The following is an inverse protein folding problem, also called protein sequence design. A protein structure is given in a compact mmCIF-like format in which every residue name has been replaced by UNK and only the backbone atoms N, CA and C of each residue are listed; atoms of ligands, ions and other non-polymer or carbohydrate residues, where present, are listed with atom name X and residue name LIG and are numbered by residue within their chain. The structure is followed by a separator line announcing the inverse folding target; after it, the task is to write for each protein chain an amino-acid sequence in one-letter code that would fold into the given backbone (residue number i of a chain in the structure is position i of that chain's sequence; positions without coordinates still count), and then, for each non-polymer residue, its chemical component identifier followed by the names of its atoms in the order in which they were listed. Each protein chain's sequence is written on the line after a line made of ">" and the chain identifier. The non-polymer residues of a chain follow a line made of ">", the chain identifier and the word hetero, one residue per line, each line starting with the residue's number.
data_IF_136393660093
#
_entry.id   IF_136393660093
#
_cell.length_a   1.000
_cell.length_b   1.000
_cell.length_c   1.000
_cell.angle_alpha   90.00
_cell.angle_beta   90.00
_cell.angle_gamma   90.00
#
_symmetry.space_group_name_H-M   'P 1'
#
loop_
_entity.id
_entity.type
_entity.pdbx_description
1 polymer ?
#
# COMPACT_ATOMS: atom_id res chain seq x y z
N UNK A 1 -15.28 3.24 10.63
CA UNK A 1 -14.10 2.66 10.60
C UNK A 1 -13.44 2.55 9.58
N UNK A 2 -12.12 2.79 9.24
CA UNK A 2 -11.34 2.86 8.25
C UNK A 2 -9.60 1.80 8.54
N UNK A 3 -9.39 1.40 7.66
CA UNK A 3 -7.96 0.53 8.00
C UNK A 3 -6.89 1.24 7.09
N UNK A 4 -5.76 1.50 7.70
CA UNK A 4 -4.72 1.95 6.86
C UNK A 4 -3.76 1.30 7.37
N UNK A 5 -2.18 1.00 6.53
CA UNK A 5 -1.22 0.57 6.46
C UNK A 5 -0.01 1.90 7.18
N UNK A 6 0.66 1.54 8.63
CA UNK A 6 1.51 2.53 9.06
C UNK A 6 2.79 2.54 7.72
N UNK A 7 3.07 4.25 7.29
CA UNK A 7 3.82 4.08 6.64
C UNK A 7 5.69 3.86 7.60
N UNK A 8 5.33 3.86 8.55
CA UNK A 8 6.76 3.51 9.65
C UNK A 8 7.20 2.12 9.71
N UNK A 9 6.07 1.50 9.64
CA UNK A 9 6.19 -0.19 10.17
C UNK A 9 5.65 -1.06 9.44
N UNK A 10 4.88 -1.17 8.39
CA UNK A 10 3.49 -2.07 7.76
C UNK A 10 2.55 -2.48 8.34
N UNK A 11 2.01 -1.89 9.57
CA UNK A 11 0.96 -2.59 10.49
C UNK A 11 -0.14 -2.14 10.49
N UNK A 12 -1.37 -2.82 10.34
CA UNK A 12 -2.52 -2.02 9.98
C UNK A 12 -2.68 -1.40 11.39
N UNK A 13 -3.25 -0.01 11.00
CA UNK A 13 -3.78 0.81 11.66
C UNK A 13 -5.47 0.99 12.00
N UNK A 14 -6.31 0.66 12.61
CA UNK A 14 -7.68 1.15 13.02
C UNK A 14 -7.92 2.47 13.32
N UNK A 15 -8.70 3.29 12.47
CA UNK A 15 -8.76 4.87 12.17
C UNK A 15 -10.61 4.40 12.76
N UNK A 16 -10.97 4.59 13.80
CA UNK A 16 -12.43 5.02 14.32
C UNK A 16 -13.03 5.57 13.63
N UNK A 17 -12.31 7.70 13.72
CA UNK A 17 -13.07 8.52 13.15
C UNK A 17 -12.14 9.46 12.81
N UNK A 18 -12.37 9.42 11.49
CA UNK A 18 -11.15 10.10 10.76
C UNK A 18 -11.79 12.30 10.56
N UNK A 19 -11.20 12.97 10.74
CA UNK A 19 -11.25 14.35 10.67
C UNK A 19 -9.94 15.00 10.62
N UNK A 20 -10.08 16.19 10.42
CA UNK A 20 -9.15 17.18 10.06
C UNK A 20 -8.08 17.46 11.42
N UNK A 21 -7.10 17.40 11.64
CA UNK A 21 -6.10 17.61 12.45
C UNK A 21 -6.48 16.37 13.78
N UNK A 22 -6.94 15.06 13.50
CA UNK A 22 -7.49 14.28 13.84
C UNK A 22 -5.48 13.54 14.50
N UNK A 23 -5.11 13.23 15.47
CA UNK A 23 -3.46 12.32 15.79
C UNK A 23 -4.25 11.07 15.96
N UNK A 24 -3.34 9.96 14.65
CA UNK A 24 -3.42 8.76 15.20
C UNK A 24 -2.13 8.16 15.08
N UNK A 25 -2.12 7.12 16.21
CA UNK A 25 -1.45 6.72 16.81
C UNK A 25 -1.35 4.87 16.33
N UNK A 26 -0.03 4.55 15.92
CA UNK A 26 0.18 3.52 15.40
C UNK A 26 0.74 2.73 16.79
N UNK A 27 -0.26 1.71 17.15
CA UNK A 27 -0.14 0.82 17.98
C UNK A 27 1.11 -0.21 18.35
N UNK A 28 1.60 -0.28 17.57
CA UNK A 28 2.93 -1.50 16.92
C UNK A 28 4.51 -0.87 17.36
N UNK A 29 4.66 0.47 16.47
CA UNK A 29 5.59 0.82 16.79
C UNK A 29 5.36 2.39 17.44
N UNK A 30 4.29 2.68 17.95
CA UNK A 30 4.14 3.98 18.16
C UNK A 30 4.01 5.18 17.10
N UNK A 31 4.30 5.12 15.77
CA UNK A 31 4.62 6.23 15.07
C UNK A 31 3.31 6.74 15.62
N UNK A 32 3.18 8.47 15.59
CA UNK A 32 2.22 9.15 15.13
C UNK A 32 1.86 10.13 13.81
N UNK A 33 0.85 10.05 13.24
CA UNK A 33 0.22 10.60 11.65
C UNK A 33 -0.77 11.65 12.44
N UNK A 34 -0.75 12.80 11.64
CA UNK A 34 -2.16 13.63 11.82
C UNK A 34 -2.65 13.65 10.38
N UNK A 35 -3.76 13.53 10.14
CA UNK A 35 -4.39 14.12 9.12
C UNK A 35 -4.89 15.69 9.33
N UNK A 36 -4.19 15.80 7.88
CA UNK A 36 -4.20 17.56 7.48
C UNK A 36 -4.23 17.54 6.22
N UNK A 37 -5.34 18.34 5.55
CA UNK A 37 -5.45 19.07 4.48
C UNK A 37 -5.70 18.01 3.33
N UNK A 38 -6.15 17.16 3.80
CA UNK A 38 -6.64 15.35 3.11
C UNK A 38 -5.52 14.74 3.38
N UNK A 39 -4.55 14.71 3.94
CA UNK A 39 -3.70 13.57 4.34
C UNK A 39 -3.12 13.48 5.25
N UNK A 40 -2.29 12.43 5.38
CA UNK A 40 -1.32 12.06 6.80
C UNK A 40 -0.35 12.09 6.53
N UNK A 41 0.08 13.30 7.72
CA UNK A 41 1.73 13.97 7.88
C UNK A 41 2.35 12.80 9.02
N UNK A 42 3.47 12.34 8.71
CA UNK A 42 4.09 11.36 9.60
C UNK A 42 4.71 12.53 10.78
N UNK A 43 4.65 12.47 12.11
CA UNK A 43 5.17 13.44 12.72
C UNK A 43 6.79 13.73 12.74
N UNK A 44 7.15 12.20 12.78
CA UNK A 44 8.39 11.97 13.44
C UNK A 44 9.47 12.31 11.94
N UNK A 45 8.96 12.44 10.42
CA UNK A 45 9.42 12.29 9.54
C UNK A 45 9.04 13.91 8.98
N UNK A 46 7.99 14.35 9.07
CA UNK A 46 7.59 15.40 8.54
C UNK A 46 6.70 14.67 6.75
N UNK A 47 7.01 13.69 6.36
CA UNK A 47 6.58 13.44 5.30
C UNK A 47 5.10 13.10 5.05
N UNK A 48 4.49 13.71 3.70
CA UNK A 48 3.26 13.69 3.61
C UNK A 48 2.62 12.25 2.90
N UNK A 49 1.46 11.67 3.15
CA UNK A 49 1.27 10.91 2.55
C UNK A 49 -0.28 10.79 2.13
N UNK A 50 -0.64 10.24 0.72
CA UNK A 50 -2.07 10.65 0.11
C UNK A 50 -2.76 9.19 1.13
N UNK A 51 -4.47 9.37 1.55
CA UNK A 51 -5.16 8.78 2.25
C UNK A 51 -5.47 6.95 1.37
N UNK A 52 -5.25 7.11 -0.01
CA UNK A 52 -5.28 6.25 -0.77
C UNK A 52 -4.57 5.36 -1.16
N UNK A 53 -3.06 5.69 -0.74
CA UNK A 53 -2.40 4.77 -0.73
C UNK A 53 -1.83 4.31 0.43
N UNK A 54 -2.47 4.92 1.62
CA UNK A 54 -2.01 3.91 2.86
C UNK A 54 -3.74 3.08 3.11
N UNK A 55 -4.49 3.20 2.03
CA UNK A 55 -5.80 2.12 2.13
C UNK A 55 -5.44 0.80 1.63
N UNK A 56 -6.01 0.19 2.89
CA UNK A 56 -5.16 -1.57 2.43
C UNK A 56 -6.93 -1.96 1.38
N UNK A 57 -6.62 -1.78 0.17
CA UNK A 57 -7.58 -2.34 -0.54
C UNK A 57 -8.21 -3.55 -0.35
N UNK A 58 -9.41 -4.24 0.61
CA UNK A 58 -10.09 -5.51 0.69
C UNK A 58 -10.80 -6.06 -0.42
N UNK A 59 -11.18 -5.13 -1.47
CA UNK A 59 -11.65 -5.83 -2.69
C UNK A 59 -10.65 -6.52 -3.77
N UNK A 60 -8.84 -6.55 -3.99
CA UNK A 60 -8.41 -7.12 -4.40
C UNK A 60 -7.71 -8.41 -3.75
N UNK A 61 -8.91 -9.37 -3.98
CA UNK A 61 -8.48 -10.59 -4.69
C UNK A 61 -8.16 -10.78 -6.09
N UNK A 62 -8.19 -10.31 -7.30
CA UNK A 62 -7.70 -10.29 -8.64
C UNK A 62 -6.94 -9.29 -8.78
N UNK A 63 -5.80 -9.43 -8.74
CA UNK A 63 -4.88 -8.92 -9.41
C UNK A 63 -4.08 -10.04 -10.24
N UNK A 64 -4.21 -10.15 -11.52
CA UNK A 64 -3.98 -11.23 -12.27
C UNK A 64 -2.29 -10.62 -12.89
N UNK A 65 -1.63 -10.88 -11.95
CA UNK A 65 0.30 -10.64 -12.16
C UNK A 65 0.26 -11.86 -13.01
N UNK A 66 0.24 -12.07 -14.39
CA UNK A 66 0.87 -12.80 -15.40
C UNK A 66 1.29 -11.99 -16.50
N UNK A 67 2.53 -11.57 -16.39
CA UNK A 67 3.19 -11.23 -17.38
C UNK A 67 3.79 -12.62 -18.04
N UNK A 68 3.15 -12.64 -19.58
CA UNK A 68 3.23 -13.58 -20.19
C UNK A 68 4.03 -12.87 -21.15
N UNK A 69 5.61 -12.82 -21.03
CA UNK A 69 6.67 -12.64 -21.98
C UNK A 69 7.12 -13.97 -22.07
N UNK A 70 6.51 -14.82 -22.75
CA UNK A 70 7.38 -15.73 -23.43
C UNK A 70 7.56 -14.95 -24.74
N UNK A 71 8.78 -15.25 -25.09
CA UNK A 71 9.42 -14.64 -25.92
C UNK A 71 9.50 -16.10 -26.54
N UNK A 72 8.59 -16.52 -27.62
CA UNK A 72 8.37 -17.37 -28.23
C UNK A 72 9.78 -17.51 -29.78
N UNK A 73 10.78 -17.31 -29.31
CA UNK A 73 11.49 -17.09 -30.73
C UNK A 73 13.07 -18.16 -30.35
N UNK A 74 12.59 -18.82 -31.50
CA UNK A 74 13.87 -19.78 -31.99
C UNK A 74 14.56 -20.80 -31.18
N UNK A 75 14.03 -22.23 -31.32
CA UNK A 75 14.82 -23.78 -31.43
C UNK A 75 14.37 -24.65 -32.91
N UNK A 76 15.12 -23.98 -33.88
CA UNK A 76 16.02 -24.31 -35.16
C UNK A 76 15.78 -26.15 -34.89
N UNK A 77 15.36 -26.37 -36.47
CA UNK A 77 16.06 -27.34 -37.25
C UNK A 77 16.37 -28.58 -36.41
N UNK A 78 15.57 -29.98 -36.25
CA UNK A 78 16.31 -31.12 -37.16
C UNK A 78 15.83 -32.41 -36.83
N UNK A 79 15.32 -33.34 -38.07
CA UNK A 79 15.09 -34.01 -38.54
C UNK A 79 14.28 -34.72 -39.21
N UNK A 80 14.51 -34.25 -41.39
CA UNK A 80 14.50 -35.18 -41.99
C UNK A 80 14.60 -37.13 -41.49
N UNK A 81 13.25 -37.80 -41.41
CA UNK A 81 13.59 -38.90 -42.23
C UNK A 81 12.46 -39.44 -42.60
#
# INVERSE_FOLDING_TARGET
>A
MKIIVCPSCGEDVEIRDLYEGVEIQCDFCGAVLIYEDGRFILLDTNEEFDPEDLEKDFSEEREDDFEDDLDYDEFDDYYEE
#
